data_IF_245023987871
#
_entry.id   IF_245023987871
#
_cell.length_a   1.000
_cell.length_b   1.000
_cell.length_c   1.000
_cell.angle_alpha   90.00
_cell.angle_beta   90.00
_cell.angle_gamma   90.00
#
_symmetry.space_group_name_H-M   'P 1'
#
loop_
_entity.id
_entity.type
_entity.pdbx_description
1 polymer ?
#
# COMPACT_ATOMS: atom_id res chain seq x y z
N UNK A 1 -29.51 48.06 66.31
CA UNK A 1 -29.52 46.59 67.27
C UNK A 1 -29.76 45.30 66.71
N UNK A 2 -29.29 44.51 67.15
CA UNK A 2 -29.47 43.18 66.47
C UNK A 2 -28.54 42.33 65.00
N UNK A 3 -27.67 42.19 64.92
CA UNK A 3 -26.97 41.39 64.42
C UNK A 3 -27.00 39.83 63.98
N UNK A 4 -27.40 39.73 62.15
CA UNK A 4 -28.05 38.64 62.06
C UNK A 4 -26.85 37.73 61.39
N UNK A 5 -26.25 37.25 61.61
CA UNK A 5 -24.79 36.10 60.78
C UNK A 5 -25.38 35.19 59.97
N UNK A 6 -25.37 35.67 58.52
CA UNK A 6 -25.97 34.59 57.58
C UNK A 6 -24.48 33.78 57.72
N UNK A 7 -24.90 32.38 57.33
CA UNK A 7 -23.53 31.46 57.14
C UNK A 7 -23.66 31.47 55.58
N UNK A 8 -22.63 31.32 54.72
CA UNK A 8 -22.51 30.89 54.12
C UNK A 8 -21.79 29.23 53.55
N UNK A 9 -22.63 29.00 53.10
CA UNK A 9 -21.92 27.29 52.88
C UNK A 9 -21.69 27.19 51.40
N UNK A 10 -20.10 27.04 51.79
CA UNK A 10 -19.57 26.48 50.41
C UNK A 10 -19.62 25.22 50.22
N UNK A 11 -20.65 25.14 49.08
CA UNK A 11 -20.53 23.64 48.95
C UNK A 11 -19.42 23.37 47.74
N UNK A 12 -18.39 22.85 48.43
CA UNK A 12 -17.27 22.48 47.02
C UNK A 12 -17.31 21.29 46.23
N UNK A 13 -18.09 21.46 45.13
CA UNK A 13 -18.07 20.20 44.37
C UNK A 13 -16.98 19.87 43.59
N UNK A 14 -16.39 18.37 44.17
CA UNK A 14 -15.01 17.60 43.77
C UNK A 14 -16.27 16.98 42.34
N UNK A 15 -15.20 17.98 41.47
CA UNK A 15 -15.75 17.38 39.88
C UNK A 15 -14.42 16.20 39.58
N UNK A 16 -14.97 14.80 39.88
CA UNK A 16 -13.93 13.85 39.39
C UNK A 16 -14.10 13.46 38.09
N UNK A 17 -12.99 13.89 37.07
CA UNK A 17 -12.84 13.70 35.96
C UNK A 17 -12.05 12.45 35.91
N UNK A 18 -13.60 11.49 35.50
CA UNK A 18 -12.81 10.09 35.47
C UNK A 18 -11.95 10.29 34.38
N UNK A 19 -10.71 9.93 34.20
CA UNK A 19 -9.67 9.97 33.13
C UNK A 19 -9.92 8.34 32.17
N UNK A 20 -10.44 8.51 31.15
CA UNK A 20 -11.05 7.20 30.47
C UNK A 20 -9.50 6.74 29.92
N UNK A 21 -8.90 5.57 30.26
CA UNK A 21 -7.51 5.32 29.66
C UNK A 21 -7.63 5.09 27.97
N UNK A 22 -7.30 6.52 26.99
CA UNK A 22 -6.95 6.24 26.04
C UNK A 22 -5.80 4.95 26.07
N UNK A 23 -6.86 3.40 25.62
CA UNK A 23 -5.75 3.01 25.22
C UNK A 23 -5.07 2.32 23.41
N UNK A 24 -4.19 3.10 23.49
CA UNK A 24 -3.43 2.93 22.27
C UNK A 24 -3.34 1.82 21.80
N UNK A 25 -4.40 1.56 20.82
CA UNK A 25 -4.25 0.30 19.81
C UNK A 25 -3.16 0.15 19.17
N UNK A 26 -1.82 -0.28 19.75
CA UNK A 26 -0.67 -0.91 19.37
C UNK A 26 -1.16 -1.68 18.50
N UNK A 27 -2.04 -1.78 17.13
CA UNK A 27 -1.57 -2.89 16.10
C UNK A 27 -0.63 -2.95 15.41
N UNK A 28 0.55 -3.86 16.56
CA UNK A 28 1.75 -4.46 16.07
C UNK A 28 1.35 -5.41 14.74
N UNK A 29 1.18 -4.52 13.55
CA UNK A 29 1.33 -5.90 12.27
C UNK A 29 2.45 -5.99 12.24
N UNK A 30 3.26 -7.02 12.60
CA UNK A 30 3.88 -7.94 12.28
C UNK A 30 4.58 -8.73 10.88
N UNK A 31 3.70 -7.43 10.12
CA UNK A 31 3.73 -7.79 8.64
C UNK A 31 5.14 -7.02 8.06
N UNK A 32 6.07 -8.15 8.40
CA UNK A 32 7.15 -7.35 7.27
C UNK A 32 7.12 -6.15 6.21
N UNK A 33 7.68 -5.07 6.51
CA UNK A 33 7.45 -4.08 5.21
C UNK A 33 7.84 -4.59 3.90
N UNK A 34 6.91 -4.80 3.01
CA UNK A 34 7.48 -5.21 1.72
C UNK A 34 8.77 -4.72 1.20
N UNK A 35 9.48 -5.65 0.67
CA UNK A 35 11.01 -5.75 0.47
C UNK A 35 11.03 -4.80 -1.03
N UNK A 36 9.69 -5.72 -1.83
CA UNK A 36 9.62 -5.38 -3.26
C UNK A 36 8.23 -5.42 -3.71
N UNK A 37 8.31 -4.21 -4.56
CA UNK A 37 6.81 -3.65 -4.92
C UNK A 37 6.82 -4.28 -6.48
N UNK A 38 6.05 -5.30 -7.10
CA UNK A 38 5.71 -5.80 -8.03
C UNK A 38 4.36 -4.92 -8.83
N UNK A 39 4.51 -4.59 -9.63
CA UNK A 39 3.93 -3.43 -10.23
C UNK A 39 3.40 -4.23 -12.00
N UNK A 40 1.99 -4.56 -12.00
CA UNK A 40 1.41 -4.91 -13.14
C UNK A 40 0.65 -3.70 -13.96
N UNK A 41 1.05 -3.80 -15.37
CA UNK A 41 0.41 -2.21 -15.89
C UNK A 41 -0.42 -2.62 -17.06
N UNK A 42 -1.77 -2.94 -16.69
CA UNK A 42 -2.88 -3.48 -17.49
C UNK A 42 -3.80 -2.41 -17.94
N UNK A 43 -4.56 -2.92 -19.14
CA UNK A 43 -5.50 -2.47 -19.85
C UNK A 43 -6.90 -3.77 -20.62
N UNK A 44 -7.71 -3.50 -20.02
CA UNK A 44 -8.79 -4.42 -20.94
C UNK A 44 -8.34 -4.68 -22.66
N UNK A 45 -8.17 -3.47 -23.27
CA UNK A 45 -7.91 -3.28 -24.85
C UNK A 45 -6.57 -3.85 -25.27
N UNK A 46 -5.70 -4.13 -23.90
CA UNK A 46 -4.13 -4.43 -24.12
C UNK A 46 -3.81 -6.06 -24.78
N UNK A 47 -4.01 -6.32 -25.66
CA UNK A 47 -3.50 -8.37 -25.51
C UNK A 47 -2.12 -8.84 -24.89
N UNK A 48 -0.92 -7.69 -24.56
CA UNK A 48 -0.03 -8.25 -24.05
C UNK A 48 -0.75 -8.54 -22.31
N UNK A 49 -1.70 -7.60 -21.66
CA UNK A 49 -1.98 -7.76 -20.77
C UNK A 49 -2.73 -8.67 -20.17
N UNK A 50 -3.34 -9.65 -21.29
CA UNK A 50 -3.98 -10.76 -21.01
C UNK A 50 -3.22 -12.01 -20.92
N UNK A 51 -2.30 -12.05 -21.88
CA UNK A 51 -1.09 -12.92 -21.27
C UNK A 51 -0.58 -12.74 -20.04
N UNK A 52 -0.42 -11.72 -19.70
CA UNK A 52 0.76 -10.87 -18.08
C UNK A 52 -0.22 -11.45 -17.10
N UNK A 53 -1.40 -11.30 -17.27
CA UNK A 53 -2.60 -11.66 -16.32
C UNK A 53 -2.29 -12.89 -15.90
N UNK A 54 -2.48 -14.33 -16.50
CA UNK A 54 -1.96 -15.16 -15.95
C UNK A 54 -0.94 -15.55 -15.21
N UNK A 55 0.51 -15.01 -15.81
CA UNK A 55 1.55 -14.62 -15.37
C UNK A 55 1.78 -14.30 -13.64
N UNK A 56 1.20 -12.81 -13.80
CA UNK A 56 1.28 -12.14 -12.31
C UNK A 56 0.08 -12.81 -11.38
N UNK A 57 -0.85 -13.75 -11.59
CA UNK A 57 -1.69 -14.45 -10.79
C UNK A 57 -0.59 -15.68 -10.39
N UNK A 58 -0.50 -16.07 -11.12
CA UNK A 58 0.77 -17.49 -10.85
C UNK A 58 2.25 -17.05 -9.89
N UNK A 59 2.45 -16.02 -10.17
CA UNK A 59 4.05 -15.26 -9.50
C UNK A 59 3.12 -14.75 -7.99
N UNK A 60 1.98 -14.32 -7.97
CA UNK A 60 1.34 -13.98 -6.32
C UNK A 60 1.22 -15.19 -5.58
N UNK A 61 1.35 -16.53 -6.32
CA UNK A 61 0.59 -17.76 -6.00
C UNK A 61 1.96 -18.39 -5.38
N UNK A 62 2.62 -18.35 -6.09
CA UNK A 62 4.27 -18.63 -6.15
C UNK A 62 4.96 -18.44 -5.08
N UNK A 63 4.96 -16.89 -4.67
CA UNK A 63 5.78 -16.19 -3.87
C UNK A 63 4.94 -15.34 -2.55
N UNK A 64 3.97 -16.15 -2.45
CA UNK A 64 2.65 -15.91 -1.33
C UNK A 64 3.86 -16.41 -0.06
N UNK A 65 3.75 -15.66 0.63
CA UNK A 65 4.07 -15.02 2.64
C UNK A 65 5.92 -14.64 2.13
N UNK A 66 6.45 -14.39 0.93
CA UNK A 66 7.50 -13.71 0.68
C UNK A 66 6.80 -11.97 0.86
N UNK A 67 8.09 -11.16 1.20
CA UNK A 67 7.79 -9.50 1.63
C UNK A 67 7.68 -9.12 -0.11
N UNK A 68 6.89 -9.28 -0.40
CA UNK A 68 6.54 -8.76 -2.10
C UNK A 68 5.47 -8.24 -1.78
N UNK A 69 5.14 -6.69 -2.37
CA UNK A 69 3.75 -6.32 -2.38
C UNK A 69 3.65 -5.96 -4.00
N UNK A 70 2.55 -7.26 -4.49
CA UNK A 70 1.90 -7.23 -5.85
C UNK A 70 0.48 -5.79 -6.26
N UNK A 71 0.95 -5.39 -6.60
CA UNK A 71 -0.08 -4.25 -6.94
C UNK A 71 -0.16 -4.25 -8.68
N UNK A 72 -1.85 -3.91 -8.81
CA UNK A 72 -2.07 -3.47 -10.60
C UNK A 72 -2.46 -2.22 -10.84
N UNK A 73 -2.31 -1.84 -11.79
CA UNK A 73 -2.49 -0.49 -12.39
C UNK A 73 -3.12 -0.24 -13.06
N UNK A 74 -4.57 -0.15 -13.41
CA UNK A 74 -5.69 0.02 -14.70
C UNK A 74 -5.82 0.93 -15.46
N UNK A 75 -5.50 1.33 -16.68
CA UNK A 75 -5.21 1.85 -17.31
C UNK A 75 -5.94 2.01 -18.42
N UNK A 76 -7.40 1.32 -18.25
CA UNK A 76 -8.18 0.88 -19.43
C UNK A 76 -9.17 2.23 -19.57
N UNK A 77 -9.66 3.27 -18.68
CA UNK A 77 -10.52 4.44 -19.34
C UNK A 77 -9.86 5.42 -18.40
N UNK A 78 -10.62 6.46 -18.47
CA UNK A 78 -9.99 7.86 -17.65
C UNK A 78 -9.95 7.67 -16.16
N UNK A 79 -11.34 7.33 -15.71
CA UNK A 79 -11.22 6.79 -14.13
C UNK A 79 -10.49 5.61 -13.27
N UNK A 80 -10.09 4.42 -13.77
CA UNK A 80 -9.02 3.66 -13.88
C UNK A 80 -7.65 4.35 -13.96
N UNK A 81 -7.57 5.14 -14.89
CA UNK A 81 -6.35 5.66 -14.71
C UNK A 81 -5.64 6.68 -13.73
N UNK A 82 -7.29 7.64 -13.24
CA UNK A 82 -7.24 8.50 -12.48
C UNK A 82 -6.92 8.00 -10.80
N UNK A 83 -7.29 6.70 -10.88
CA UNK A 83 -7.28 5.70 -9.46
C UNK A 83 -5.88 5.28 -9.45
N UNK A 84 -5.49 4.41 -11.07
CA UNK A 84 -3.62 3.88 -10.89
C UNK A 84 -2.67 5.62 -10.50
N UNK A 85 -3.31 6.30 -11.00
CA UNK A 85 -2.29 7.59 -10.91
C UNK A 85 -2.31 7.99 -9.02
N UNK A 86 -3.05 8.07 -8.80
CA UNK A 86 -3.35 8.13 -6.98
C UNK A 86 -2.91 6.92 -6.32
N UNK A 87 -3.22 5.62 -6.45
CA UNK A 87 -2.07 4.61 -6.33
C UNK A 87 -0.68 4.70 -6.75
N UNK A 88 -0.29 5.29 -7.80
CA UNK A 88 0.86 5.35 -7.71
C UNK A 88 1.55 6.01 -6.91
N UNK A 89 0.84 7.84 -6.84
CA UNK A 89 1.30 8.55 -6.12
C UNK A 89 1.38 8.06 -4.50
N UNK A 90 0.70 7.39 -4.23
CA UNK A 90 0.42 7.11 -2.74
C UNK A 90 1.95 5.74 -2.18
N UNK A 91 2.42 4.92 -3.55
CA UNK A 91 3.12 3.90 -3.34
C UNK A 91 4.67 4.90 -3.86
N UNK A 92 4.77 6.33 -4.03
CA UNK A 92 5.94 6.79 -4.23
C UNK A 92 6.56 6.56 -5.42
N UNK A 93 5.65 5.93 -6.82
CA UNK A 93 6.11 5.20 -7.92
C UNK A 93 5.95 6.21 -9.13
N UNK A 94 5.41 7.47 -9.00
CA UNK A 94 4.66 8.51 -9.99
C UNK A 94 5.57 8.86 -11.15
N UNK A 95 6.81 8.82 -10.68
CA UNK A 95 8.12 9.31 -11.46
C UNK A 95 8.27 8.19 -12.75
N UNK A 96 8.26 6.88 -12.35
CA UNK A 96 8.56 5.21 -13.13
C UNK A 96 7.22 5.77 -14.10
N UNK A 97 6.27 6.11 -14.15
CA UNK A 97 5.01 5.61 -14.61
C UNK A 97 5.87 6.48 -15.92
N UNK A 98 6.08 7.94 -15.66
CA UNK A 98 6.51 8.63 -16.83
C UNK A 98 7.52 8.21 -18.06
N UNK A 99 8.20 7.36 -17.08
CA UNK A 99 9.62 6.71 -17.37
C UNK A 99 9.31 5.49 -18.72
N UNK A 100 8.06 4.84 -18.20
CA UNK A 100 7.64 3.70 -18.85
C UNK A 100 6.49 3.98 -18.85
N UNK A 101 5.77 4.38 -20.13
CA UNK A 101 4.67 4.35 -20.78
C UNK A 101 4.23 3.05 -21.19
N UNK A 102 3.04 2.85 -21.24
CA UNK A 102 2.31 1.93 -21.83
C UNK A 102 1.90 0.56 -20.86
N UNK A 103 0.93 -0.30 -21.18
CA UNK A 103 0.75 -1.51 -20.26
C UNK A 103 1.65 -2.81 -21.15
N UNK A 104 1.18 -4.04 -20.25
CA UNK A 104 1.72 -5.22 -20.64
C UNK A 104 2.58 -5.72 -20.18
N UNK A 105 3.26 -5.06 -19.19
CA UNK A 105 4.13 -5.52 -18.43
C UNK A 105 4.65 -5.64 -16.61
N UNK A 106 5.12 -5.89 -16.14
CA UNK A 106 5.31 -5.81 -14.73
C UNK A 106 6.98 -5.01 -14.48
N UNK A 107 7.00 -3.95 -13.43
CA UNK A 107 7.75 -3.01 -13.18
C UNK A 107 8.11 -3.90 -11.24
N UNK A 108 9.15 -4.02 -11.62
CA UNK A 108 9.75 -4.21 -10.08
C UNK A 108 10.54 -3.07 -9.51
N UNK A 109 10.45 -2.64 -8.64
CA UNK A 109 10.61 -1.90 -7.50
C UNK A 109 11.39 -2.23 -5.73
N UNK A 110 12.13 -1.68 -5.64
CA UNK A 110 13.16 -1.99 -4.27
C UNK A 110 12.87 -1.24 -3.15
N UNK A 111 12.94 -1.28 -2.36
CA UNK A 111 12.57 -0.34 -1.00
C UNK A 111 12.55 1.11 -1.17
N UNK A 112 13.71 1.44 -1.68
CA UNK A 112 14.08 2.97 -2.07
C UNK A 112 13.12 3.52 -3.58
N UNK A 113 12.18 2.43 -4.03
CA UNK A 113 10.97 2.59 -5.29
C UNK A 113 11.82 2.83 -6.33
N UNK A 114 13.46 2.35 -6.18
CA UNK A 114 13.95 2.21 -8.02
C UNK A 114 13.41 1.48 -8.33
N UNK A 115 13.12 1.21 -9.96
CA UNK A 115 12.96 0.65 -11.07
C UNK A 115 14.58 -0.69 -10.62
N UNK A 116 13.85 -2.07 -10.55
CA UNK A 116 14.86 -2.88 -10.16
C UNK A 116 14.71 -4.19 -11.89
N UNK A 117 13.67 -4.22 -12.28
CA UNK A 117 13.67 -4.75 -13.49
C UNK A 117 12.12 -4.28 -14.32
N UNK A 118 12.01 -4.45 -15.81
CA UNK A 118 10.94 -4.84 -16.49
C UNK A 118 11.10 -5.46 -17.16
N UNK A 119 9.53 -6.49 -16.82
CA UNK A 119 9.64 -7.79 -17.64
C UNK A 119 8.00 -7.33 -18.10
N UNK A 120 7.81 -9.04 -19.09
CA UNK A 120 7.09 -8.65 -19.98
C UNK A 120 6.64 -10.01 -20.14
N UNK A 121 5.35 -10.62 -20.70
CA UNK A 121 5.12 -12.08 -21.12
C UNK A 121 6.12 -12.92 -21.79
N UNK A 122 7.15 -12.88 -22.46
CA UNK A 122 7.72 -13.01 -23.08
C UNK A 122 8.82 -13.99 -22.32
N UNK A 123 9.07 -13.58 -20.87
CA UNK A 123 9.60 -14.05 -20.16
C UNK A 123 8.97 -15.31 -19.36
N UNK A 124 9.70 -16.35 -19.00
CA UNK A 124 8.81 -17.41 -18.13
C UNK A 124 8.53 -16.88 -16.76
N UNK A 125 7.79 -17.81 -16.18
CA UNK A 125 6.94 -17.42 -14.40
C UNK A 125 8.67 -17.12 -13.76
N UNK A 126 9.36 -18.67 -14.16
CA UNK A 126 10.62 -19.05 -12.89
C UNK A 126 11.59 -17.51 -13.29
N UNK A 127 11.81 -17.20 -14.56
CA UNK A 127 12.71 -15.86 -14.75
C UNK A 127 12.60 -15.01 -14.16
N UNK A 128 10.98 -14.34 -14.07
CA UNK A 128 10.41 -13.00 -13.06
C UNK A 128 10.41 -13.35 -11.97
N UNK A 129 10.11 -15.01 -11.33
CA UNK A 129 10.12 -14.79 -9.57
C UNK A 129 11.53 -14.89 -9.51
N UNK A 130 12.50 -15.90 -9.96
CA UNK A 130 14.13 -15.28 -9.51
C UNK A 130 14.78 -13.86 -9.20
N UNK A 131 13.78 -13.12 -10.75
CA UNK A 131 14.22 -11.37 -10.31
C UNK A 131 13.77 -11.09 -9.00
N UNK A 132 12.35 -11.26 -8.91
CA UNK A 132 12.26 -10.97 -7.35
C UNK A 132 12.78 -11.49 -6.12
N UNK A 133 13.07 -12.53 -6.43
CA UNK A 133 13.48 -12.83 -5.44
C UNK A 133 14.88 -12.96 -5.40
N UNK A 134 16.08 -12.56 -5.91
CA UNK A 134 16.98 -11.52 -5.50
C UNK A 134 16.82 -10.66 -4.41
N UNK A 135 16.08 -9.95 -4.27
CA UNK A 135 15.67 -9.09 -3.47
C UNK A 135 15.17 -9.28 -1.84
N UNK A 136 14.56 -10.04 -2.11
CA UNK A 136 13.55 -10.74 -1.16
C UNK A 136 14.44 -11.62 0.67
N UNK A 137 15.47 -11.39 0.14
CA UNK A 137 16.59 -11.83 1.46
C UNK A 137 16.63 -10.70 2.89
#
# INVERSE_FOLDING_TARGET
MKTLKSGIFTLLGLLVLAGVPVQSVNAAETGSQPKIIAVKFHADWCGACKAMGAVFTDLRNKLDGKPVLFVELDFTNATTRHQAMLLASALGISPALKENPGTGFILLFDEKRQVTGRHTSRQTLKEIAAAICTHCE
#
